data_IF_136268627657
#
_entry.id   IF_136268627657
#
_cell.length_a   1.000
_cell.length_b   1.000
_cell.length_c   1.000
_cell.angle_alpha   90.00
_cell.angle_beta   90.00
_cell.angle_gamma   90.00
#
_symmetry.space_group_name_H-M   'P 1'
#
loop_
_entity.id
_entity.type
_entity.pdbx_description
1 polymer ?
#
# COMPACT_ATOMS: atom_id res chain seq x y z
N UNK A 1 -26.41 7.35 -7.14
CA UNK A 1 -26.90 7.91 -5.59
C UNK A 1 -25.71 9.03 -5.57
N UNK A 2 -25.88 9.83 -4.66
CA UNK A 2 -25.27 11.12 -4.46
C UNK A 2 -24.35 10.58 -3.54
N UNK A 3 -22.92 10.60 -3.58
CA UNK A 3 -21.82 10.39 -2.55
C UNK A 3 -22.00 11.85 -1.94
N UNK A 4 -22.31 11.56 -0.51
CA UNK A 4 -22.34 12.93 0.45
C UNK A 4 -20.91 12.71 0.83
N UNK A 5 -20.32 14.59 0.66
CA UNK A 5 -19.05 14.70 0.90
C UNK A 5 -19.22 15.15 2.34
N UNK A 6 -18.66 14.56 2.92
CA UNK A 6 -19.31 14.24 4.26
C UNK A 6 -18.06 14.48 5.40
N UNK A 7 -16.66 15.18 5.12
CA UNK A 7 -15.95 15.44 6.26
C UNK A 7 -15.43 16.84 5.45
N UNK A 8 -15.87 18.35 6.08
CA UNK A 8 -15.53 19.30 6.07
C UNK A 8 -14.20 19.12 7.36
N UNK A 9 -12.81 19.35 6.72
CA UNK A 9 -12.00 19.42 7.53
C UNK A 9 -11.88 20.36 8.93
N UNK A 10 -11.49 19.63 10.00
CA UNK A 10 -11.16 20.51 11.14
C UNK A 10 -10.00 21.95 10.60
N UNK A 11 -10.34 23.05 11.36
CA UNK A 11 -9.16 24.00 11.14
C UNK A 11 -7.74 23.54 10.71
N UNK A 12 -7.38 23.97 9.39
CA UNK A 12 -5.74 24.08 9.14
C UNK A 12 -4.96 25.05 10.52
N UNK A 13 -4.31 24.30 11.19
CA UNK A 13 -3.20 24.91 11.87
C UNK A 13 -1.76 25.14 11.04
N UNK A 14 -1.50 26.06 10.78
CA UNK A 14 -0.76 26.30 9.99
C UNK A 14 0.01 25.44 8.89
N UNK A 15 0.92 25.68 7.79
CA UNK A 15 1.72 25.16 6.93
C UNK A 15 2.51 23.66 7.51
N UNK A 16 2.13 22.97 7.67
CA UNK A 16 3.91 22.09 7.77
C UNK A 16 3.91 21.91 6.22
N UNK A 17 5.02 21.98 5.92
CA UNK A 17 5.42 21.43 4.30
C UNK A 17 5.40 20.09 4.23
N UNK A 18 4.76 19.40 5.41
CA UNK A 18 4.94 17.91 5.54
C UNK A 18 3.16 17.05 5.15
N UNK A 19 2.38 18.46 5.43
CA UNK A 19 1.31 17.67 5.39
C UNK A 19 0.45 18.55 3.96
N UNK A 20 0.08 17.07 2.98
CA UNK A 20 -0.96 17.16 1.98
C UNK A 20 -1.95 18.71 1.57
N UNK A 21 -2.76 18.80 1.28
CA UNK A 21 -3.59 19.91 1.23
C UNK A 21 -4.67 18.46 1.32
N UNK A 22 -5.77 19.19 2.67
CA UNK A 22 -6.75 18.97 3.60
C UNK A 22 -6.20 17.86 4.27
N UNK A 23 -4.78 17.18 4.55
CA UNK A 23 -4.46 16.47 5.67
C UNK A 23 -4.48 17.17 7.17
N UNK A 24 -4.70 16.43 8.05
CA UNK A 24 -3.99 16.54 9.13
C UNK A 24 -3.24 15.44 10.30
N UNK A 25 -2.33 15.59 11.16
CA UNK A 25 -1.38 15.35 11.87
C UNK A 25 -2.48 14.57 12.68
N UNK A 26 -1.67 13.44 13.03
CA UNK A 26 -2.77 12.12 13.97
C UNK A 26 -2.05 12.12 14.87
N UNK A 27 -0.44 12.77 14.85
CA UNK A 27 0.05 12.69 16.21
C UNK A 27 0.14 11.12 16.04
N UNK A 28 0.25 10.98 17.98
CA UNK A 28 0.96 9.46 18.22
C UNK A 28 -0.24 8.78 17.88
N UNK A 29 -1.72 9.18 17.28
CA UNK A 29 -2.73 8.05 16.84
C UNK A 29 -2.32 7.29 15.45
N UNK A 30 -2.62 6.09 14.89
CA UNK A 30 -2.67 5.50 13.82
C UNK A 30 -4.24 4.98 13.92
N UNK A 31 -5.28 5.65 12.85
CA UNK A 31 -6.75 5.47 12.68
C UNK A 31 -6.43 4.14 12.03
N UNK A 32 -7.51 3.18 12.11
CA UNK A 32 -7.59 2.02 11.25
C UNK A 32 -8.64 1.90 10.65
N UNK A 33 -9.21 1.77 9.50
CA UNK A 33 -10.01 1.77 8.11
C UNK A 33 -10.09 0.67 7.76
N UNK A 34 -10.52 0.02 7.21
CA UNK A 34 -11.21 -1.50 6.27
C UNK A 34 -12.36 -1.73 6.28
N UNK A 35 -12.29 -2.02 4.64
CA UNK A 35 -13.79 -2.36 3.55
C UNK A 35 -14.10 -3.94 4.07
N UNK A 36 -13.34 -4.62 4.96
CA UNK A 36 -13.46 -6.19 5.20
C UNK A 36 -13.23 -6.16 7.15
N UNK A 37 -13.96 -7.44 7.42
CA UNK A 37 -13.19 -7.97 8.37
C UNK A 37 -12.06 -8.30 8.74
N UNK A 38 -11.28 -7.75 9.77
CA UNK A 38 -9.93 -8.29 10.03
C UNK A 38 -9.52 -9.88 10.01
N UNK A 39 -9.24 -10.17 9.23
CA UNK A 39 -8.56 -11.58 9.07
C UNK A 39 -7.73 -11.81 9.93
N UNK A 40 -7.88 -13.35 10.44
CA UNK A 40 -6.58 -14.14 11.44
C UNK A 40 -5.88 -14.83 10.06
N UNK A 41 -5.00 -14.18 10.01
CA UNK A 41 -3.54 -14.97 8.92
C UNK A 41 -3.01 -15.89 9.44
N UNK A 42 -2.84 -17.20 9.51
CA UNK A 42 -1.80 -17.75 10.10
C UNK A 42 -0.50 -17.83 9.18
N UNK A 43 0.86 -17.39 9.71
CA UNK A 43 2.15 -17.09 9.34
C UNK A 43 2.94 -18.62 8.78
N UNK A 44 2.20 -19.84 9.01
CA UNK A 44 3.11 -21.18 8.49
C UNK A 44 1.85 -21.19 7.35
N UNK A 45 1.04 -20.79 6.72
CA UNK A 45 0.08 -21.59 5.37
C UNK A 45 0.11 -19.88 4.41
N UNK A 46 0.60 -18.80 5.09
CA UNK A 46 0.70 -17.16 4.59
C UNK A 46 1.90 -17.69 3.10
N UNK A 47 1.16 -17.12 2.04
CA UNK A 47 2.92 -17.01 1.26
C UNK A 47 2.24 -15.30 0.27
N UNK A 48 3.65 -15.05 -0.37
CA UNK A 48 3.44 -14.10 -0.78
C UNK A 48 4.22 -14.36 -2.33
N UNK A 49 3.56 -13.51 -3.38
CA UNK A 49 3.47 -14.41 -4.55
C UNK A 49 4.05 -13.12 -5.55
N UNK A 50 4.83 -12.83 -6.07
CA UNK A 50 4.85 -12.26 -7.62
C UNK A 50 5.11 -13.13 -8.81
N UNK A 51 4.26 -12.65 -9.86
CA UNK A 51 3.78 -13.44 -11.19
C UNK A 51 2.87 -12.65 -12.39
N UNK A 52 2.65 -12.92 -13.09
CA UNK A 52 1.96 -12.61 -14.51
C UNK A 52 3.42 -11.93 -15.32
N UNK A 53 3.50 -11.05 -15.61
CA UNK A 53 4.74 -10.42 -17.03
C UNK A 53 6.28 -10.59 -16.02
N UNK A 54 6.47 -11.29 -15.67
CA UNK A 54 7.31 -11.71 -14.94
C UNK A 54 8.39 -13.02 -15.69
N UNK A 55 9.45 -13.01 -15.66
CA UNK A 55 10.16 -14.30 -16.26
C UNK A 55 10.51 -15.48 -15.41
N UNK A 56 10.55 -15.20 -13.78
CA UNK A 56 10.24 -16.26 -13.22
C UNK A 56 9.35 -16.11 -12.31
N UNK A 57 8.20 -16.34 -12.57
CA UNK A 57 6.90 -16.26 -11.16
C UNK A 57 7.57 -17.31 -9.90
N UNK A 58 8.19 -16.60 -8.60
CA UNK A 58 8.17 -17.20 -7.31
C UNK A 58 6.94 -16.82 -6.00
N UNK A 59 6.96 -17.90 -5.24
CA UNK A 59 6.28 -17.60 -4.27
C UNK A 59 7.13 -18.01 -3.16
N UNK A 60 7.00 -17.07 -1.83
CA UNK A 60 7.99 -17.27 -0.80
C UNK A 60 7.11 -17.77 0.13
N UNK A 61 6.93 -18.40 0.83
CA UNK A 61 6.38 -18.45 2.59
C UNK A 61 6.87 -17.56 3.24
N UNK A 62 6.39 -17.63 4.47
CA UNK A 62 7.22 -16.68 5.57
C UNK A 62 8.66 -16.78 6.20
N UNK A 63 9.06 -18.00 5.85
CA UNK A 63 10.61 -17.81 6.02
C UNK A 63 11.31 -17.25 5.39
N UNK A 64 11.13 -18.11 3.99
CA UNK A 64 11.51 -17.28 2.41
C UNK A 64 11.34 -15.79 2.45
N UNK A 65 10.85 -15.34 2.75
CA UNK A 65 10.56 -13.69 2.27
C UNK A 65 11.41 -13.08 3.24
N UNK A 66 11.44 -13.55 4.87
CA UNK A 66 12.32 -13.00 5.93
C UNK A 66 14.02 -12.89 5.74
N UNK A 67 14.41 -13.76 4.71
CA UNK A 67 15.77 -14.47 4.62
C UNK A 67 15.93 -13.43 3.39
N UNK A 68 15.01 -12.48 2.63
CA UNK A 68 15.49 -11.80 1.92
C UNK A 68 16.07 -10.48 2.42
N UNK A 69 17.37 -9.94 1.61
CA UNK A 69 18.30 -8.62 2.34
C UNK A 69 16.87 -7.60 2.73
N UNK A 70 17.10 -7.45 4.10
CA UNK A 70 16.06 -6.51 4.69
C UNK A 70 16.02 -5.16 4.05
N UNK A 71 15.00 -4.52 3.99
CA UNK A 71 15.06 -3.00 3.90
C UNK A 71 13.71 -2.25 4.84
N UNK A 72 14.12 -1.06 5.32
CA UNK A 72 13.49 -0.20 5.91
C UNK A 72 12.94 1.04 5.41
N UNK A 73 11.66 1.71 5.54
CA UNK A 73 11.08 3.28 4.92
C UNK A 73 10.95 3.23 6.59
N UNK A 74 11.90 4.99 6.43
CA UNK A 74 11.38 5.89 7.48
C UNK A 74 10.72 7.14 6.60
N UNK A 75 9.92 7.69 7.34
CA UNK A 75 8.72 8.99 6.57
C UNK A 75 7.22 8.70 6.88
N UNK A 76 6.58 9.47 5.96
CA UNK A 76 5.17 10.25 6.40
C UNK A 76 4.35 9.30 5.32
N UNK A 77 2.77 8.87 5.89
CA UNK A 77 1.75 8.28 5.13
C UNK A 77 0.83 8.98 5.59
N UNK A 78 -0.02 8.95 4.44
CA UNK A 78 -1.68 9.96 4.17
C UNK A 78 -2.58 8.96 3.98
N UNK A 79 -3.89 8.99 4.48
CA UNK A 79 -4.79 8.70 4.05
C UNK A 79 -5.58 9.42 3.62
N UNK A 80 -6.77 8.98 2.32
CA UNK A 80 -7.57 9.37 1.94
C UNK A 80 -9.07 10.37 3.12
N UNK A 81 -9.03 8.94 4.05
CA UNK A 81 -9.85 9.99 4.89
C UNK A 81 -8.96 10.86 6.17
N UNK A 82 -8.22 12.22 5.31
CA UNK A 82 -7.69 12.96 5.75
C UNK A 82 -6.64 12.83 6.49
N UNK A 83 -6.04 12.18 7.36
CA UNK A 83 -5.48 11.87 8.43
C UNK A 83 -3.82 11.45 7.12
N UNK A 84 -2.90 12.21 7.87
CA UNK A 84 -1.30 12.20 7.79
C UNK A 84 -0.49 11.35 9.28
N UNK A 85 -0.04 10.40 8.95
CA UNK A 85 0.82 9.94 10.13
C UNK A 85 2.57 10.29 9.78
N UNK A 86 3.34 10.99 10.95
CA UNK A 86 4.37 11.38 10.22
C UNK A 86 5.53 10.53 11.03
N UNK A 87 6.79 10.22 10.49
CA UNK A 87 7.98 9.89 11.30
C UNK A 87 7.59 8.45 11.50
N UNK A 88 6.83 7.88 10.35
CA UNK A 88 6.85 6.31 10.68
C UNK A 88 8.14 5.30 10.37
N UNK A 89 8.24 4.46 11.02
CA UNK A 89 9.22 3.26 10.68
C UNK A 89 8.75 2.09 10.24
N UNK A 90 9.19 1.48 9.18
CA UNK A 90 8.37 0.11 8.41
C UNK A 90 9.54 -0.67 8.18
N UNK A 91 9.77 -1.55 8.73
CA UNK A 91 10.68 -2.71 8.48
C UNK A 91 10.25 -4.03 7.53
N UNK A 92 10.86 -4.32 6.46
CA UNK A 92 10.24 -5.64 5.69
C UNK A 92 11.33 -5.75 4.41
N UNK A 93 10.80 -6.23 3.40
CA UNK A 93 11.85 -6.02 2.10
C UNK A 93 10.99 -4.82 0.76
N UNK A 94 12.09 -4.71 0.45
CA UNK A 94 11.86 -3.79 -0.99
C UNK A 94 11.30 -4.47 -1.68
N UNK A 95 9.94 -3.90 -2.58
CA UNK A 95 9.68 -4.66 -3.65
C UNK A 95 10.54 -4.51 -4.52
N UNK A 96 11.61 -3.84 -5.04
CA UNK A 96 12.57 -3.66 -6.01
C UNK A 96 13.63 -5.62 -5.80
N UNK A 97 13.73 -5.87 -4.73
CA UNK A 97 14.73 -7.01 -4.30
C UNK A 97 13.33 -8.32 -4.80
N UNK A 98 12.15 -8.03 -4.86
CA UNK A 98 11.19 -9.12 -5.33
C UNK A 98 11.45 -9.10 -6.61
N UNK A 99 11.03 -8.39 -7.43
CA UNK A 99 11.03 -7.48 -8.75
C UNK A 99 12.38 -8.05 -9.28
N UNK A 100 13.68 -7.71 -8.79
CA UNK A 100 15.27 -8.36 -9.24
C UNK A 100 15.21 -9.83 -9.12
N UNK A 101 14.72 -10.48 -8.46
CA UNK A 101 14.62 -11.91 -8.26
C UNK A 101 13.65 -12.80 -9.58
N UNK A 102 12.59 -11.72 -9.63
CA UNK A 102 11.63 -12.91 -10.71
C UNK A 102 12.06 -12.23 -12.03
N UNK A 103 12.30 -11.08 -12.64
CA UNK A 103 12.96 -10.48 -13.70
C UNK A 103 11.39 -9.91 -13.96
N UNK A 104 11.52 -8.36 -14.64
CA UNK A 104 10.14 -8.23 -14.88
C UNK A 104 10.48 -8.09 -16.55
N UNK A 105 9.59 -8.51 -17.28
CA UNK A 105 9.35 -8.23 -18.67
C UNK A 105 9.07 -6.74 -19.31
N UNK A 106 9.58 -6.49 -20.33
CA UNK A 106 9.37 -4.97 -20.66
C UNK A 106 7.81 -4.44 -20.91
N UNK A 107 7.32 -5.51 -21.27
CA UNK A 107 5.74 -5.27 -21.57
C UNK A 107 5.03 -4.89 -19.98
N UNK A 108 5.51 -5.48 -19.00
CA UNK A 108 4.80 -5.05 -17.55
C UNK A 108 4.80 -3.31 -17.15
N UNK A 109 3.68 -2.96 -17.36
CA UNK A 109 3.39 -1.44 -16.83
C UNK A 109 2.40 -1.05 -15.68
N UNK A 110 1.99 -2.03 -15.17
CA UNK A 110 1.23 -2.07 -13.78
C UNK A 110 1.35 -3.51 -12.86
N UNK A 111 0.73 -3.05 -11.79
CA UNK A 111 0.99 -4.70 -10.89
C UNK A 111 -0.70 -4.31 -10.34
N UNK A 112 -0.86 -5.30 -10.14
CA UNK A 112 -2.57 -5.66 -9.82
C UNK A 112 -1.52 -6.59 -8.27
N UNK A 113 -2.39 -5.80 -7.01
CA UNK A 113 -2.11 -6.07 -5.85
C UNK A 113 -3.30 -6.76 -4.55
N UNK A 114 -3.23 -7.92 -4.65
CA UNK A 114 -4.29 -9.01 -3.82
C UNK A 114 -3.88 -9.38 -2.55
N UNK A 115 -4.71 -9.51 -1.42
CA UNK A 115 -4.90 -9.40 -0.22
C UNK A 115 -5.74 -11.14 -0.32
N UNK A 116 -5.33 -11.49 1.14
CA UNK A 116 -5.68 -12.49 1.36
C UNK A 116 -7.37 -12.81 1.19
N UNK A 117 -8.30 -11.62 1.84
CA UNK A 117 -9.45 -11.34 2.20
C UNK A 117 -10.20 -11.24 0.67
N UNK A 118 -9.15 -11.12 -0.69
CA UNK A 118 -9.92 -10.77 -2.05
C UNK A 118 -9.79 -9.10 -2.21
N UNK A 119 -9.67 -8.26 -1.11
CA UNK A 119 -9.14 -7.26 -1.29
C UNK A 119 -8.30 -6.50 -2.53
N UNK A 120 -8.27 -5.77 -3.34
CA UNK A 120 -7.60 -5.59 -4.39
C UNK A 120 -7.38 -4.03 -4.32
N UNK A 121 -5.99 -4.08 -4.94
CA UNK A 121 -5.67 -2.81 -5.90
C UNK A 121 -4.77 -2.69 -6.98
N UNK A 122 -5.02 -1.58 -7.64
CA UNK A 122 -3.85 -1.37 -8.98
C UNK A 122 -2.54 -0.12 -8.58
N UNK A 123 -1.59 -0.67 -9.43
CA UNK A 123 -0.59 0.97 -9.04
C UNK A 123 0.34 0.50 -10.20
N UNK A 124 0.44 1.42 -10.85
CA UNK A 124 1.58 1.99 -11.95
C UNK A 124 2.98 1.19 -11.34
N UNK A 125 3.71 0.30 -12.43
CA UNK A 125 4.64 -0.10 -12.15
C UNK A 125 5.51 0.96 -11.59
N UNK A 126 5.93 2.53 -11.92
CA UNK A 126 6.55 3.23 -11.85
C UNK A 126 6.70 3.68 -10.40
N UNK A 127 5.62 3.40 -9.69
CA UNK A 127 5.00 4.01 -8.46
C UNK A 127 5.52 2.83 -7.39
N UNK A 128 5.89 1.91 -7.39
CA UNK A 128 6.19 0.96 -7.08
C UNK A 128 7.82 0.22 -7.21
N UNK A 129 8.53 0.52 -8.02
CA UNK A 129 10.22 0.25 -8.26
C UNK A 129 10.96 1.58 -7.59
N UNK A 130 12.18 1.50 -7.81
CA UNK A 130 12.99 2.84 -7.57
C UNK A 130 12.89 3.07 -5.84
N UNK A 131 12.72 2.10 -5.20
CA UNK A 131 12.58 2.42 -3.68
C UNK A 131 11.44 2.80 -2.73
N UNK A 132 10.79 3.11 -4.19
CA UNK A 132 8.99 3.22 -3.67
C UNK A 132 8.18 2.54 -2.71
N UNK A 133 8.30 1.21 -2.84
CA UNK A 133 7.46 0.23 -2.54
C UNK A 133 8.22 -0.69 -1.24
N UNK A 134 7.24 -1.54 -0.25
CA UNK A 134 8.03 -2.35 0.81
C UNK A 134 6.51 -3.20 0.63
N UNK A 135 7.57 -4.64 1.26
CA UNK A 135 6.47 -5.74 1.80
C UNK A 135 6.66 -5.65 3.31
N UNK A 136 6.06 -5.09 4.32
CA UNK A 136 6.38 -5.44 5.75
C UNK A 136 5.56 -5.73 6.40
N UNK A 137 6.14 -5.73 7.43
CA UNK A 137 5.62 -7.22 8.61
C UNK A 137 6.30 -6.20 10.05
N UNK A 138 6.77 -5.08 10.13
CA UNK A 138 7.04 -4.13 11.60
C UNK A 138 6.71 -2.73 10.90
N UNK A 139 6.73 -2.21 12.45
CA UNK A 139 5.77 -1.28 12.39
C UNK A 139 7.01 -0.66 13.66
N UNK A 140 7.62 1.01 13.96
CA UNK A 140 7.87 1.11 14.75
C UNK A 140 8.75 -0.01 15.54
N UNK A 141 9.09 -1.07 15.06
CA UNK A 141 10.09 -1.86 15.85
C UNK A 141 8.98 -3.28 16.42
N UNK A 142 8.01 -3.30 16.02
CA UNK A 142 6.86 -3.95 16.22
C UNK A 142 6.05 -5.10 15.85
N UNK A 143 5.90 -6.15 15.56
CA UNK A 143 5.29 -6.86 14.83
C UNK A 143 3.81 -5.86 14.11
N UNK A 144 3.78 -6.06 12.77
CA UNK A 144 2.56 -4.94 13.10
C UNK A 144 1.23 -5.76 13.36
N UNK A 145 -0.12 -5.20 14.08
CA UNK A 145 -0.86 -6.08 14.35
C UNK A 145 -2.12 -6.25 13.51
N UNK A 146 -2.74 -6.90 13.54
CA UNK A 146 -3.86 -7.72 12.67
C UNK A 146 -4.87 -6.59 11.84
N UNK A 147 -4.84 -5.64 12.71
CA UNK A 147 -6.15 -4.07 12.02
C UNK A 147 -5.47 -3.15 11.47
N UNK A 148 -4.10 -3.81 11.33
CA UNK A 148 -2.79 -2.74 10.84
C UNK A 148 -2.49 -3.49 9.37
N UNK A 149 -2.65 -4.53 8.99
CA UNK A 149 -2.93 -5.24 8.06
C UNK A 149 -1.74 -6.35 8.31
N UNK A 150 -1.30 -6.78 9.47
CA UNK A 150 -0.19 -7.60 9.98
C UNK A 150 -0.48 -9.12 9.71
N UNK A 151 -0.31 -10.14 9.17
CA UNK A 151 1.41 -10.01 9.48
C UNK A 151 2.25 -9.55 8.78
N UNK A 152 1.38 -9.01 7.81
CA UNK A 152 2.38 -8.55 6.24
C UNK A 152 1.10 -7.67 5.50
N UNK A 153 2.08 -6.58 5.33
CA UNK A 153 1.28 -5.58 4.28
C UNK A 153 1.54 -5.03 2.82
N UNK A 154 1.42 -4.76 2.08
CA UNK A 154 1.98 -4.09 0.90
C UNK A 154 2.00 -2.56 1.75
N UNK A 155 3.02 -1.49 1.01
CA UNK A 155 3.57 0.03 1.84
C UNK A 155 4.04 0.85 0.66
N UNK A 156 3.26 1.48 -0.03
CA UNK A 156 3.09 2.66 -1.11
C UNK A 156 3.24 3.86 0.14
N UNK A 157 3.85 4.38 0.35
CA UNK A 157 3.98 5.70 1.61
C UNK A 157 3.47 7.03 0.82
N UNK A 158 4.04 7.11 -0.23
CA UNK A 158 3.73 8.35 -1.20
C UNK A 158 2.54 7.77 -1.65
N UNK A 159 1.73 7.32 -2.05
CA UNK A 159 0.56 7.60 -2.41
C UNK A 159 -0.75 6.94 -1.45
N UNK A 160 -1.73 7.61 -1.08
CA UNK A 160 -2.71 7.34 -0.15
C UNK A 160 -3.00 6.20 -0.09
N UNK A 161 -3.42 5.39 1.23
CA UNK A 161 -2.89 4.29 2.06
C UNK A 161 -3.87 3.29 1.99
N UNK A 162 -4.72 3.55 0.89
CA UNK A 162 -5.32 2.17 0.47
C UNK A 162 -4.72 1.68 -0.51
N UNK A 163 -3.42 2.24 -1.14
CA UNK A 163 -2.38 1.61 -2.42
C UNK A 163 -1.60 0.90 -1.35
N UNK A 164 -1.68 0.93 -0.34
CA UNK A 164 -0.88 0.07 0.91
C UNK A 164 -1.79 -1.34 1.11
N UNK A 165 -2.16 -2.36 0.40
CA UNK A 165 -2.69 -3.25 1.04
C UNK A 165 -2.64 -4.12 1.61
N UNK A 166 -3.37 -4.09 2.91
CA UNK A 166 -3.23 -5.22 4.04
C UNK A 166 -3.37 -6.02 3.52
N UNK A 167 -2.51 -7.35 4.79
CA UNK A 167 -2.85 -8.85 4.32
C UNK A 167 -2.17 -9.38 3.35
N UNK A 168 -0.97 -8.80 2.61
CA UNK A 168 -1.07 -9.17 0.99
C UNK A 168 -0.76 -10.30 0.97
N UNK A 169 -0.75 -11.26 -0.33
CA UNK A 169 -0.22 -12.07 -1.19
C UNK A 169 0.16 -12.32 -2.06
N UNK A 170 -0.01 -11.47 -3.33
CA UNK A 170 0.05 -11.52 -4.76
C UNK A 170 0.17 -9.96 -5.40
N UNK A 171 1.33 -9.94 -5.97
CA UNK A 171 1.76 -8.74 -7.27
C UNK A 171 1.68 -9.30 -8.33
N UNK A 172 1.18 -9.04 -8.52
CA UNK A 172 0.70 -9.69 -10.54
C UNK A 172 0.92 -8.72 -11.24
N UNK A 173 2.34 -8.57 -12.04
CA UNK A 173 2.38 -7.75 -13.41
C UNK A 173 1.49 -7.81 -14.40
N UNK A 174 1.19 -6.80 -15.42
CA UNK A 174 0.51 -6.53 -16.01
C UNK A 174 0.93 -5.80 -17.10
N UNK A 175 0.20 -6.09 -18.37
CA UNK A 175 0.50 -4.67 -19.37
C UNK A 175 -0.27 -3.57 -19.52
N UNK A 176 -1.11 -3.72 -19.09
CA UNK A 176 -2.72 -2.82 -18.83
C UNK A 176 -3.26 -2.37 -17.13
N UNK A 177 -3.43 -1.40 -17.15
CA UNK A 177 -4.32 -1.07 -15.63
C UNK A 177 -5.93 -1.82 -15.58
N UNK A 178 -5.78 -2.29 -14.30
CA UNK A 178 -7.33 -2.59 -14.37
C UNK A 178 -7.70 -2.46 -12.46
N UNK A 179 -8.84 -1.80 -12.57
CA UNK A 179 -9.09 -1.14 -11.15
C UNK A 179 -9.38 -2.51 -9.79
N UNK A 180 -8.83 -1.69 -9.00
CA UNK A 180 -8.78 -2.59 -7.70
C UNK A 180 -10.51 -2.57 -7.22
N UNK A 181 -10.63 -2.62 -5.68
CA UNK A 181 -11.77 -2.60 -5.20
C UNK A 181 -12.07 -1.51 -4.70
N UNK A 182 -11.44 0.06 -4.30
CA UNK A 182 -11.44 0.95 -3.98
C UNK A 182 -12.22 2.01 -5.14
N UNK A 183 -11.31 1.76 -6.64
CA UNK A 183 -11.19 2.16 -7.72
C UNK A 183 -12.33 2.01 -8.12
N UNK A 184 -12.99 1.19 -8.26
CA UNK A 184 -14.09 0.69 -8.53
C UNK A 184 -15.16 1.07 -7.96
N UNK A 185 -14.82 1.39 -6.83
CA UNK A 185 -16.13 1.92 -5.77
C UNK A 185 -15.47 3.48 -5.95
N UNK A 186 -15.25 4.32 -7.26
CA UNK A 186 -15.04 5.84 -7.66
C UNK A 186 -13.75 6.37 -6.75
N UNK A 187 -12.90 5.52 -6.54
CA UNK A 187 -11.33 5.93 -6.07
C UNK A 187 -10.50 6.51 -7.13
N UNK A 188 -10.00 7.63 -7.50
CA UNK A 188 -8.65 7.20 -8.37
C UNK A 188 -7.84 6.44 -8.30
N UNK A 189 -7.72 6.18 -9.57
CA UNK A 189 -6.75 5.32 -9.97
C UNK A 189 -5.54 5.23 -9.84
N UNK A 190 -4.51 6.41 -9.19
CA UNK A 190 -3.24 6.64 -8.63
C UNK A 190 -3.59 6.78 -7.22
N UNK A 191 -4.20 7.93 -6.88
CA UNK A 191 -4.23 8.19 -5.29
C UNK A 191 -2.99 9.30 -4.85
N UNK A 192 -2.59 10.18 -5.94
CA UNK A 192 -1.93 11.18 -4.86
C UNK A 192 -2.47 12.25 -3.75
N UNK A 193 -1.70 12.46 -2.76
CA UNK A 193 -2.28 12.65 -1.62
C UNK A 193 -1.95 14.80 -2.07
N UNK A 194 -0.61 14.62 -2.67
CA UNK A 194 -0.10 16.09 -2.56
C UNK A 194 -1.06 16.92 -4.00
N UNK A 195 -1.69 16.15 -4.69
CA UNK A 195 -2.57 16.29 -6.11
C UNK A 195 -4.22 16.23 -5.34
N UNK A 196 -4.51 15.85 -4.07
CA UNK A 196 -5.56 15.76 -3.80
C UNK A 196 -6.95 14.60 -4.75
N UNK A 197 -5.77 13.00 -5.11
CA UNK A 197 -6.69 12.30 -5.98
C UNK A 197 -7.04 11.72 -4.95
N UNK A 198 -8.43 12.05 -4.69
CA UNK A 198 -9.01 11.17 -4.07
C UNK A 198 -10.02 9.96 -4.62
N UNK A 199 -10.79 10.84 -5.43
CA UNK A 199 -12.01 10.25 -6.57
C UNK A 199 -11.47 10.64 -7.95
N UNK A 200 -12.25 9.63 -8.66
CA UNK A 200 -12.02 9.46 -10.03
C UNK A 200 -12.62 11.34 -10.50
N UNK A 201 -12.09 11.73 -11.46
CA UNK A 201 -11.81 12.79 -12.06
C UNK A 201 -11.65 14.00 -11.18
N UNK A 202 -10.82 14.00 -9.93
CA UNK A 202 -9.70 14.76 -9.24
C UNK A 202 -8.53 14.99 -10.14
N UNK A 203 -7.77 15.76 -10.70
CA UNK A 203 -6.90 16.24 -11.47
C UNK A 203 -5.54 15.77 -11.27
#
# INVERSE_FOLDING_TARGET
MAVTRGFTGRDRRGGDDRLPPGQYDTGAGWPTLTAELTPQVDVDTWTMTVDGLVDTPTTWDWRGIHALPGSSYFGDIHCVTTWSKFDTTFTGVSVDTLLEITGVKPEATHVFATSTTGYTTNLPLADITDGKAWIVWEFDGKPLTPEHGGPVRLLVPHLYFWKSAKWITRLELRDHDEQGFWERNGYHDRGDPWLEQRYQGDA
#
